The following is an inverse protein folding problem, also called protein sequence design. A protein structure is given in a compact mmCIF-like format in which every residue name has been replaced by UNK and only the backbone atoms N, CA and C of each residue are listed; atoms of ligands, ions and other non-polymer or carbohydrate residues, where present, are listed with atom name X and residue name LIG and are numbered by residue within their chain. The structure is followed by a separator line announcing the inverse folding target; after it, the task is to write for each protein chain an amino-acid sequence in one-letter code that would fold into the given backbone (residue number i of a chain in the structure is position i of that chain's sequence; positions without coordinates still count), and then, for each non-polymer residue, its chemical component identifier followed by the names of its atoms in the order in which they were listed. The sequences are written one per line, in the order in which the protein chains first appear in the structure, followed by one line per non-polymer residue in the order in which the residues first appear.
data_IF_383210937239
#
_entry.id   IF_383210937239
#
_cell.length_a   1.000
_cell.length_b   1.000
_cell.length_c   1.000
_cell.angle_alpha   90.00
_cell.angle_beta   90.00
_cell.angle_gamma   90.00
#
_symmetry.space_group_name_H-M   'P 1'
#
loop_
_entity.id
_entity.type
_entity.pdbx_description
1 polymer ?
#
# COMPACT_ATOMS: atom_id res chain seq x y z
N UNK A 1 9.72 -14.85 13.45
CA UNK A 1 9.12 -14.04 12.68
C UNK A 1 7.45 -15.10 12.64
N UNK A 2 6.51 -13.81 12.49
CA UNK A 2 5.21 -14.15 12.36
C UNK A 2 5.31 -14.75 10.67
N UNK A 3 4.69 -16.06 11.08
CA UNK A 3 4.27 -16.69 9.93
C UNK A 3 2.99 -16.07 8.86
N UNK A 4 3.70 -15.68 7.53
CA UNK A 4 2.41 -14.82 6.72
C UNK A 4 1.50 -15.79 6.57
N UNK A 5 1.56 -16.74 5.71
CA UNK A 5 0.18 -17.81 6.10
C UNK A 5 -0.62 -18.02 7.21
N UNK A 6 -0.06 -18.27 8.40
CA UNK A 6 -0.93 -18.20 9.94
C UNK A 6 -1.47 -16.71 10.04
N UNK A 7 -0.93 -15.69 10.01
CA UNK A 7 -1.37 -14.24 9.40
C UNK A 7 -2.78 -14.28 8.67
N UNK A 8 -2.90 -14.62 7.10
CA UNK A 8 -3.66 -15.00 6.37
C UNK A 8 -4.82 -16.17 6.97
N UNK A 9 -4.48 -17.13 7.15
CA UNK A 9 -6.00 -18.32 7.86
C UNK A 9 -6.29 -17.20 8.77
N UNK A 10 -5.52 -16.77 9.56
CA UNK A 10 -5.97 -16.19 11.03
C UNK A 10 -7.28 -15.30 10.70
N UNK A 11 -6.87 -14.24 9.56
CA UNK A 11 -8.04 -13.10 9.49
C UNK A 11 -8.64 -13.06 7.90
N UNK A 12 -8.27 -13.92 7.33
CA UNK A 12 -9.46 -13.79 5.63
C UNK A 12 -10.73 -14.34 6.33
N UNK A 13 -11.37 -15.35 7.21
CA UNK A 13 -12.52 -15.37 7.14
C UNK A 13 -13.07 -14.54 8.33
N UNK A 14 -12.71 -13.05 8.28
CA UNK A 14 -13.28 -12.48 9.31
C UNK A 14 -13.81 -11.61 8.05
N UNK A 15 -15.07 -10.51 8.52
CA UNK A 15 -15.90 -9.81 7.68
C UNK A 15 -14.78 -8.26 8.06
N UNK A 16 -13.74 -8.46 7.50
CA UNK A 16 -13.14 -6.75 8.18
C UNK A 16 -13.73 -5.67 7.17
N UNK A 17 -14.80 -5.18 6.94
CA UNK A 17 -15.42 -3.89 6.02
C UNK A 17 -15.30 -3.00 7.67
N UNK A 18 -14.99 -1.97 6.77
CA UNK A 18 -15.01 -0.76 8.00
C UNK A 18 -15.86 -0.79 9.05
N UNK A 19 -15.29 -0.21 9.70
CA UNK A 19 -16.08 -0.41 11.27
C UNK A 19 -17.18 -1.87 11.73
N UNK A 20 -16.82 -2.72 11.34
CA UNK A 20 -17.06 -4.28 11.53
C UNK A 20 -16.31 -4.31 13.19
N UNK A 21 -17.37 -5.55 13.78
CA UNK A 21 -16.82 -6.09 15.06
C UNK A 21 -15.18 -6.56 14.61
N UNK A 22 -15.18 -7.34 13.54
CA UNK A 22 -14.10 -7.93 13.60
C UNK A 22 -13.34 -7.75 12.52
N UNK A 23 -13.17 -6.11 12.17
CA UNK A 23 -12.21 -4.90 12.00
C UNK A 23 -11.35 -4.79 13.45
N UNK A 24 -12.61 -4.58 14.41
CA UNK A 24 -11.70 -4.49 15.78
C UNK A 24 -10.91 -5.58 16.20
N UNK A 25 -11.28 -7.02 16.13
CA UNK A 25 -10.63 -8.06 16.31
C UNK A 25 -9.18 -7.95 15.70
N UNK A 26 -9.26 -7.64 14.26
CA UNK A 26 -7.91 -7.25 13.46
C UNK A 26 -7.20 -6.61 14.06
N UNK A 27 -7.49 -5.37 14.55
CA UNK A 27 -6.71 -4.43 15.18
C UNK A 27 -6.39 -5.09 16.52
N UNK A 28 -6.88 -5.55 17.03
CA UNK A 28 -6.11 -6.42 18.24
C UNK A 28 -4.91 -7.68 18.05
N UNK A 29 -5.20 -8.35 16.97
CA UNK A 29 -4.46 -9.01 16.52
C UNK A 29 -3.49 -8.83 15.97
N UNK A 30 -3.48 -7.64 14.95
CA UNK A 30 -2.37 -6.64 14.86
C UNK A 30 -1.20 -6.08 15.99
N UNK A 31 -2.31 -5.82 16.61
CA UNK A 31 -1.10 -5.02 17.95
C UNK A 31 -0.43 -6.07 18.89
N UNK A 32 -0.71 -7.67 18.54
CA UNK A 32 -0.50 -8.60 19.15
C UNK A 32 0.79 -8.91 18.93
N UNK A 33 1.12 -8.39 17.88
CA UNK A 33 2.10 -9.07 16.65
C UNK A 33 3.30 -8.23 16.03
N UNK A 34 2.73 -6.57 16.50
CA UNK A 34 3.90 -5.52 16.87
C UNK A 34 2.86 -4.06 17.27
N UNK A 35 4.19 -3.73 17.83
CA UNK A 35 3.66 -2.73 18.78
C UNK A 35 3.04 -1.61 17.78
N UNK A 36 2.03 -1.62 17.11
CA UNK A 36 1.12 -0.69 16.34
C UNK A 36 0.46 0.49 17.31
N UNK A 37 1.12 1.98 17.09
CA UNK A 37 0.24 2.82 17.58
C UNK A 37 -0.90 3.12 16.65
N UNK A 38 -2.24 3.19 17.71
CA UNK A 38 -3.58 3.46 16.70
C UNK A 38 -4.15 4.50 16.71
N UNK A 39 -4.72 4.85 15.79
CA UNK A 39 -5.70 6.08 15.60
C UNK A 39 -6.87 5.72 15.30
N UNK A 40 -7.52 6.63 16.07
CA UNK A 40 -9.55 6.55 15.83
C UNK A 40 -10.00 8.15 15.56
N UNK A 41 -10.74 7.43 14.73
CA UNK A 41 -11.78 8.99 14.39
C UNK A 41 -13.31 8.53 14.63
N UNK A 42 -14.03 9.02 14.95
CA UNK A 42 -15.44 8.83 15.07
C UNK A 42 -16.48 9.16 14.10
N UNK A 43 -17.42 8.73 14.03
CA UNK A 43 -18.37 9.10 12.92
C UNK A 43 -18.96 10.51 12.75
N UNK A 44 -18.79 11.71 13.93
CA UNK A 44 -18.73 12.64 13.89
C UNK A 44 -17.78 13.75 13.01
N UNK A 45 -16.67 12.76 13.01
CA UNK A 45 -15.69 13.02 12.09
C UNK A 45 -15.67 13.75 10.75
N UNK A 46 -16.12 15.11 10.12
CA UNK A 46 -16.21 14.86 8.84
C UNK A 46 -14.88 15.43 8.16
N UNK A 47 -14.14 14.65 7.19
CA UNK A 47 -13.33 15.47 6.58
C UNK A 47 -13.33 15.19 5.22
N UNK A 48 -13.13 16.63 4.16
CA UNK A 48 -13.32 16.30 2.80
C UNK A 48 -14.21 15.73 1.84
N UNK A 49 -15.24 15.60 2.80
CA UNK A 49 -16.44 15.08 2.13
C UNK A 49 -16.60 13.82 2.55
N UNK A 50 -15.54 12.94 3.01
CA UNK A 50 -15.74 11.64 3.63
C UNK A 50 -16.68 11.18 4.98
N UNK A 51 -17.11 10.27 4.97
CA UNK A 51 -18.23 9.70 5.70
C UNK A 51 -17.51 8.84 6.54
N UNK A 52 -17.59 8.09 8.06
CA UNK A 52 -16.86 7.54 8.42
C UNK A 52 -18.37 6.48 8.73
N UNK A 53 -18.62 5.26 7.68
CA UNK A 53 -19.98 4.63 7.97
C UNK A 53 -20.22 4.27 9.16
N UNK A 54 -21.56 3.55 9.68
CA UNK A 54 -21.99 2.99 10.87
C UNK A 54 -21.21 1.65 10.91
N UNK A 55 -20.92 1.50 12.55
CA UNK A 55 -20.50 0.08 12.96
C UNK A 55 -21.71 -1.05 12.22
N UNK A 56 -21.09 -1.97 11.22
CA UNK A 56 -22.15 -3.01 10.94
C UNK A 56 -21.52 -4.54 11.08
N UNK A 57 -22.25 -5.21 11.29
CA UNK A 57 -22.22 -6.61 11.73
C UNK A 57 -23.31 -7.36 10.97
N UNK A 58 -23.42 -8.75 10.57
CA UNK A 58 -24.33 -9.37 10.12
C UNK A 58 -24.83 -10.02 11.14
N UNK A 59 -26.16 -10.49 11.53
CA UNK A 59 -26.45 -11.52 12.51
C UNK A 59 -27.05 -12.84 11.66
N UNK A 60 -27.57 -12.89 11.04
CA UNK A 60 -28.18 -13.41 9.84
C UNK A 60 -28.85 -13.17 8.56
N UNK A 61 -28.34 -13.74 7.59
CA UNK A 61 -28.76 -13.36 6.30
C UNK A 61 -29.18 -14.58 5.73
N UNK A 62 -30.50 -15.01 4.94
CA UNK A 62 -31.06 -16.29 4.18
C UNK A 62 -32.17 -15.71 3.40
N UNK A 63 -32.44 -16.34 1.98
CA UNK A 63 -33.56 -16.20 1.47
C UNK A 63 -34.28 -18.06 1.64
N UNK A 64 -35.73 -18.02 1.97
CA UNK A 64 -36.15 -19.09 2.13
C UNK A 64 -37.45 -19.14 1.11
N UNK A 65 -37.68 -20.41 0.82
CA UNK A 65 -38.71 -20.64 -1.01
C UNK A 65 -39.82 -21.37 -0.51
N UNK A 66 -40.95 -22.06 -0.52
CA UNK A 66 -41.89 -22.30 0.18
C UNK A 66 -41.79 -23.01 1.54
N UNK A 67 -41.13 -21.87 2.28
CA UNK A 67 -40.83 -22.53 3.77
C UNK A 67 -39.74 -23.35 4.23
N UNK A 68 -38.84 -23.17 2.71
CA UNK A 68 -37.41 -23.85 2.98
C UNK A 68 -36.31 -22.85 2.66
N UNK A 69 -35.36 -22.94 3.63
CA UNK A 69 -33.78 -22.43 3.14
C UNK A 69 -32.99 -22.65 2.10
N UNK A 70 -33.14 -21.89 0.58
CA UNK A 70 -32.14 -22.14 -0.28
C UNK A 70 -31.33 -21.20 -0.18
N UNK A 71 -30.88 -20.13 0.24
CA UNK A 71 -29.47 -19.45 0.65
C UNK A 71 -29.40 -19.06 2.03
N UNK A 72 -28.12 -19.11 2.35
CA UNK A 72 -27.82 -18.48 3.44
C UNK A 72 -26.67 -18.47 3.16
N UNK A 73 -26.09 -17.28 4.08
CA UNK A 73 -24.82 -16.48 4.05
C UNK A 73 -23.62 -17.43 5.18
N UNK A 74 -23.04 -17.61 4.03
CA UNK A 74 -22.04 -18.54 4.65
C UNK A 74 -20.32 -18.42 4.87
N UNK A 75 -20.07 -17.06 3.84
CA UNK A 75 -19.39 -16.32 3.31
C UNK A 75 -19.18 -14.63 3.64
N UNK A 76 -18.58 -13.64 4.13
CA UNK A 76 -18.41 -12.96 4.63
C UNK A 76 -19.14 -12.06 3.31
N UNK A 77 -18.56 -12.27 2.08
CA UNK A 77 -19.00 -11.47 0.86
C UNK A 77 -20.50 -12.14 0.14
N UNK A 78 -21.04 -13.15 1.00
CA UNK A 78 -22.41 -13.44 0.33
C UNK A 78 -23.59 -12.18 0.80
N UNK A 79 -23.43 -11.21 1.60
CA UNK A 79 -23.88 -9.62 1.83
C UNK A 79 -23.33 -8.46 1.28
N UNK A 80 -24.15 -7.84 0.54
CA UNK A 80 -23.56 -6.56 0.57
C UNK A 80 -22.80 -5.83 1.39
N UNK A 81 -21.35 -5.42 1.48
CA UNK A 81 -21.19 -4.40 2.78
C UNK A 81 -22.28 -3.41 2.80
N UNK A 82 -22.03 -3.00 4.29
CA UNK A 82 -23.00 -1.72 5.00
C UNK A 82 -24.60 -2.36 4.49
N UNK A 83 -25.47 -3.49 3.95
CA UNK A 83 -26.35 -3.61 3.23
C UNK A 83 -27.38 -3.31 4.57
N UNK A 84 -28.44 -2.61 4.19
CA UNK A 84 -29.28 -2.11 5.37
C UNK A 84 -30.27 -3.76 5.73
N UNK A 85 -30.45 -3.83 7.15
CA UNK A 85 -31.51 -4.95 7.55
C UNK A 85 -32.64 -5.32 6.86
N UNK A 86 -33.34 -5.99 6.48
CA UNK A 86 -34.47 -6.53 5.80
C UNK A 86 -34.85 -7.32 6.22
N UNK A 87 -36.19 -7.60 6.52
CA UNK A 87 -37.36 -8.67 6.19
C UNK A 87 -38.92 -8.64 5.82
N UNK A 88 -39.09 -8.89 5.01
CA UNK A 88 -39.92 -9.45 4.10
C UNK A 88 -40.08 -10.40 3.05
N UNK A 89 -41.60 -10.64 2.22
CA UNK A 89 -41.78 -11.16 1.70
C UNK A 89 -41.54 -10.28 0.19
N UNK A 90 -40.72 -10.98 -0.86
CA UNK A 90 -40.65 -10.52 -1.99
C UNK A 90 -40.96 -11.57 -3.51
N UNK A 91 -41.54 -10.88 -4.73
CA UNK A 91 -41.26 -11.63 -5.69
C UNK A 91 -39.85 -11.65 -6.49
N UNK A 92 -40.18 -12.91 -7.14
CA UNK A 92 -38.59 -13.39 -7.56
C UNK A 92 -38.61 -12.19 -8.78
N UNK A 93 -38.80 -10.78 -9.64
CA UNK A 93 -38.15 -9.76 -10.06
C UNK A 93 -37.88 -8.88 -9.15
N UNK A 94 -38.41 -9.01 -7.72
CA UNK A 94 -37.60 -7.92 -7.43
C UNK A 94 -36.65 -8.42 -6.32
N UNK A 95 -36.72 -9.76 -6.22
CA UNK A 95 -35.28 -10.42 -5.39
C UNK A 95 -34.70 -10.26 -6.24
N UNK A 96 -34.50 -10.39 -7.51
CA UNK A 96 -33.25 -10.37 -8.63
C UNK A 96 -32.23 -8.80 -8.55
N UNK A 97 -33.24 -7.81 -8.86
CA UNK A 97 -33.13 -6.40 -8.08
C UNK A 97 -31.94 -6.06 -7.43
N UNK A 98 -31.94 -7.19 -6.08
CA UNK A 98 -31.32 -7.08 -4.92
C UNK A 98 -30.59 -8.40 -4.53
N UNK A 99 -30.38 -9.10 -5.93
CA UNK A 99 -29.03 -10.51 -5.92
C UNK A 99 -27.96 -9.43 -6.85
N UNK A 100 -26.78 -9.89 -6.95
CA UNK A 100 -25.65 -9.25 -7.13
C UNK A 100 -24.76 -10.87 -7.64
N UNK A 101 -24.02 -10.80 -8.95
CA UNK A 101 -23.47 -12.22 -9.23
C UNK A 101 -22.35 -11.81 -10.34
N UNK A 102 -21.23 -12.38 -10.04
CA UNK A 102 -20.10 -12.41 -10.63
C UNK A 102 -20.07 -12.79 -12.33
N UNK A 103 -20.23 -11.91 -13.42
CA UNK A 103 -20.05 -12.22 -14.44
C UNK A 103 -18.97 -12.99 -15.12
N UNK A 104 -18.21 -13.15 -14.96
CA UNK A 104 -16.67 -13.50 -15.47
C UNK A 104 -17.09 -15.26 -14.79
N UNK A 105 -17.68 -15.76 -13.33
CA UNK A 105 -17.56 -17.48 -13.32
C UNK A 105 -18.81 -17.44 -12.25
N UNK A 106 -20.09 -18.25 -12.78
CA UNK A 106 -20.69 -18.62 -12.98
C UNK A 106 -21.24 -18.87 -11.22
N UNK A 107 -19.95 -19.74 -10.48
CA UNK A 107 -20.10 -20.57 -9.11
C UNK A 107 -19.39 -19.39 -8.09
N UNK A 108 -18.79 -18.03 -8.27
CA UNK A 108 -17.93 -17.42 -7.47
C UNK A 108 -19.26 -16.12 -7.16
N UNK A 109 -19.30 -16.00 -5.72
CA UNK A 109 -19.87 -15.05 -4.92
C UNK A 109 -19.03 -13.91 -4.72
N UNK A 110 -19.24 -12.58 -5.62
CA UNK A 110 -18.54 -11.40 -5.98
C UNK A 110 -18.11 -10.58 -4.82
N UNK A 111 -17.56 -9.56 -4.74
CA UNK A 111 -17.61 -8.83 -3.63
C UNK A 111 -18.19 -7.51 -4.13
N UNK A 112 -19.21 -6.85 -3.18
CA UNK A 112 -19.97 -5.83 -3.51
C UNK A 112 -20.01 -4.89 -2.74
N UNK A 113 -18.99 -3.87 -3.33
CA UNK A 113 -18.13 -2.96 -2.41
C UNK A 113 -18.62 -1.33 -2.12
N UNK A 114 -19.69 -0.89 -3.22
CA UNK A 114 -20.10 0.15 -3.65
C UNK A 114 -20.26 1.11 -2.28
N UNK A 115 -21.32 1.03 -1.71
CA UNK A 115 -21.63 1.83 -0.57
C UNK A 115 -20.52 1.50 0.72
N UNK A 116 -19.05 1.01 0.59
CA UNK A 116 -18.42 1.66 1.63
C UNK A 116 -18.47 2.89 1.11
N UNK A 117 -18.41 3.54 -0.21
CA UNK A 117 -17.73 4.64 -0.76
C UNK A 117 -18.87 5.47 -0.53
N UNK A 118 -19.95 4.88 -0.38
CA UNK A 118 -21.36 6.02 -0.41
C UNK A 118 -22.16 5.12 0.58
N UNK A 119 -21.93 5.71 2.13
CA UNK A 119 -22.31 4.79 2.98
C UNK A 119 -23.73 5.91 3.34
N UNK A 120 -24.04 6.91 3.13
CA UNK A 120 -25.41 7.38 3.05
C UNK A 120 -26.30 7.12 1.86
N UNK A 121 -26.12 6.27 0.97
CA UNK A 121 -27.30 5.49 -0.02
C UNK A 121 -26.98 4.29 -0.19
N UNK A 122 -27.75 3.23 0.90
CA UNK A 122 -27.31 1.99 1.31
C UNK A 122 -28.63 1.61 0.78
N UNK A 123 -28.79 0.30 0.25
CA UNK A 123 -29.73 -0.67 -0.02
C UNK A 123 -29.30 -1.80 0.71
N UNK A 124 -30.37 -2.96 0.93
CA UNK A 124 -30.49 -4.55 1.16
C UNK A 124 -30.01 -4.91 -0.14
N UNK A 125 -29.22 -6.37 0.36
CA UNK A 125 -28.80 -7.35 -1.16
C UNK A 125 -28.37 -8.27 -0.87
N UNK A 126 -28.12 -9.44 -1.52
CA UNK A 126 -26.79 -10.75 -1.78
C UNK A 126 -26.02 -10.67 -2.66
N UNK A 127 -24.73 -10.98 -2.34
CA UNK A 127 -23.88 -11.52 -3.26
C UNK A 127 -23.98 -13.59 -3.39
N UNK A 128 -24.18 -13.65 -4.55
CA UNK A 128 -24.54 -14.82 -4.68
C UNK A 128 -23.95 -15.56 -5.77
N UNK A 129 -23.61 -16.85 -6.22
CA UNK A 129 -23.14 -17.22 -7.29
C UNK A 129 -24.57 -17.24 -8.43
N UNK A 130 -23.94 -17.09 -9.97
CA UNK A 130 -25.23 -17.29 -10.98
C UNK A 130 -25.77 -17.78 -11.50
N UNK A 131 -25.45 -19.16 -11.03
CA UNK A 131 -26.17 -20.50 -11.12
C UNK A 131 -27.69 -20.32 -9.88
N UNK A 132 -27.46 -19.73 -8.98
CA UNK A 132 -28.55 -19.42 -8.07
C UNK A 132 -29.74 -18.68 -8.58
N UNK A 133 -29.08 -17.33 -8.87
CA UNK A 133 -29.30 -16.44 -9.31
C UNK A 133 -30.33 -16.88 -10.90
N UNK A 134 -30.05 -17.63 -11.67
CA UNK A 134 -30.37 -18.38 -13.00
C UNK A 134 -31.69 -19.66 -12.55
N UNK A 135 -31.29 -20.48 -11.13
CA UNK A 135 -32.40 -21.29 -10.70
C UNK A 135 -33.49 -20.80 -10.13
N UNK A 136 -33.11 -19.63 -9.48
CA UNK A 136 -34.39 -19.00 -9.17
C UNK A 136 -36.08 -19.23 -9.80
N UNK A 137 -36.85 -20.10 -8.66
CA UNK A 137 -38.34 -20.27 -9.91
C UNK A 137 -39.18 -19.48 -9.27
N UNK A 138 -40.51 -19.26 -10.01
CA UNK A 138 -41.43 -18.42 -9.81
C UNK A 138 -41.92 -18.40 -8.37
N UNK A 139 -42.70 -17.29 -8.01
CA UNK A 139 -43.13 -17.21 -6.95
C UNK A 139 -42.41 -16.23 -6.06
N UNK A 140 -43.15 -16.02 -4.29
CA UNK A 140 -42.90 -15.50 -3.40
C UNK A 140 -41.27 -15.77 -2.46
N UNK A 141 -40.52 -15.22 -2.44
CA UNK A 141 -39.44 -15.82 -1.36
C UNK A 141 -39.35 -15.09 -0.03
N UNK A 142 -38.83 -15.23 1.25
CA UNK A 142 -39.12 -14.51 2.52
C UNK A 142 -37.33 -14.29 2.40
N UNK A 143 -37.50 -12.65 2.50
CA UNK A 143 -36.07 -12.57 2.97
C UNK A 143 -35.35 -12.04 4.20
N UNK A 144 -34.36 -12.31 4.48
CA UNK A 144 -34.18 -11.56 5.95
C UNK A 144 -32.65 -11.85 6.06
N UNK A 145 -32.40 -10.38 6.14
CA UNK A 145 -31.06 -9.52 6.15
C UNK A 145 -31.02 -8.86 7.82
N UNK A 146 -30.41 -9.46 8.71
CA UNK A 146 -30.19 -8.82 9.97
C UNK A 146 -29.26 -8.15 10.38
N UNK A 147 -28.56 -6.96 10.39
CA UNK A 147 -27.79 -6.11 10.56
C UNK A 147 -27.99 -5.97 11.91
N UNK A 148 -26.74 -5.78 12.75
CA UNK A 148 -26.47 -4.69 14.05
C UNK A 148 -25.50 -3.51 13.89
N UNK A 149 -26.16 -2.27 14.17
CA UNK A 149 -25.44 -0.78 13.61
C UNK A 149 -25.30 -0.56 15.12
N UNK A 150 -24.24 0.34 15.08
CA UNK A 150 -23.74 1.70 15.62
C UNK A 150 -23.20 2.77 15.24
N UNK A 151 -22.44 3.52 16.03
CA UNK A 151 -22.04 4.62 15.77
C UNK A 151 -20.36 3.93 15.02
N UNK A 152 -19.77 3.95 13.77
CA UNK A 152 -18.47 3.88 13.53
C UNK A 152 -17.36 4.43 14.14
N UNK A 153 -16.62 3.79 14.34
CA UNK A 153 -15.03 3.88 14.40
C UNK A 153 -14.23 3.90 13.42
N UNK A 154 -13.72 4.55 12.59
CA UNK A 154 -12.50 4.34 11.50
C UNK A 154 -11.07 4.26 12.50
N UNK A 155 -10.70 3.52 12.28
CA UNK A 155 -9.41 2.64 12.89
C UNK A 155 -8.06 2.52 11.94
N UNK A 156 -6.74 3.19 11.81
CA UNK A 156 -5.56 3.16 11.08
C UNK A 156 -4.46 2.62 11.98
N UNK A 157 -3.72 1.60 11.93
CA UNK A 157 -2.56 1.46 12.29
C UNK A 157 -1.40 2.12 12.06
N UNK A 158 -0.40 2.29 12.60
CA UNK A 158 1.24 2.89 11.99
C UNK A 158 2.04 2.11 13.27
N UNK A 159 3.06 1.36 12.70
CA UNK A 159 4.00 1.15 13.64
C UNK A 159 5.67 2.11 12.94
N UNK A 160 6.02 2.33 14.05
CA UNK A 160 7.79 3.48 13.06
C UNK A 160 8.93 2.72 13.73
N UNK A 161 9.87 2.12 12.82
CA UNK A 161 10.91 2.11 13.51
C UNK A 161 12.23 3.55 13.61
N UNK A 162 12.28 3.48 14.70
CA UNK A 162 13.42 5.09 14.49
C UNK A 162 14.60 4.59 13.50
N UNK A 163 15.23 5.32 12.91
CA UNK A 163 16.21 5.30 12.33
C UNK A 163 17.23 6.62 12.91
N UNK A 164 18.38 7.02 12.46
CA UNK A 164 19.55 7.64 12.92
C UNK A 164 19.37 9.23 12.03
N UNK A 165 18.33 9.09 11.36
CA UNK A 165 17.84 10.43 10.44
C UNK A 165 16.10 10.16 10.39
N UNK A 166 15.16 11.32 10.48
CA UNK A 166 13.79 11.47 11.13
C UNK A 166 12.92 10.71 9.96
N UNK A 167 13.95 11.15 7.96
CA UNK A 167 13.21 10.84 7.30
C UNK A 167 12.70 9.68 6.90
N UNK A 168 11.69 9.53 6.66
CA UNK A 168 10.69 7.98 6.94
C UNK A 168 10.30 7.95 5.65
N UNK A 169 10.60 6.84 5.43
CA UNK A 169 10.45 6.04 4.40
C UNK A 169 8.85 4.77 4.64
N UNK A 170 7.62 4.54 4.17
CA UNK A 170 6.21 4.33 4.21
C UNK A 170 6.25 3.10 3.68
N UNK A 171 6.05 2.05 4.04
CA UNK A 171 5.48 1.30 3.27
C UNK A 171 3.51 1.18 4.08
N UNK A 172 3.24 0.89 3.37
CA UNK A 172 1.55 1.10 3.51
C UNK A 172 0.57 -0.27 2.90
N UNK A 173 -0.41 -0.68 3.62
CA UNK A 173 -0.98 -1.91 2.95
C UNK A 173 -2.55 -1.68 3.63
N UNK A 174 -3.68 -2.45 3.06
CA UNK A 174 -4.87 -2.38 3.52
C UNK A 174 -5.28 -3.32 4.25
N UNK A 175 -6.04 -3.28 5.03
CA UNK A 175 -6.38 -4.00 5.92
C UNK A 175 -7.89 -4.13 6.19
N UNK A 176 -8.66 -4.04 5.27
CA UNK A 176 -10.16 -3.75 5.08
C UNK A 176 -10.25 -4.88 3.81
N UNK A 177 -11.17 -5.02 3.26
CA UNK A 177 -11.88 -6.35 2.47
C UNK A 177 -12.13 -7.53 3.27
N UNK A 178 -13.56 -8.21 3.31
CA UNK A 178 -13.95 -9.71 4.38
C UNK A 178 -13.62 -10.42 3.30
N UNK A 179 -13.70 -11.75 4.15
CA UNK A 179 -13.52 -12.62 3.32
C UNK A 179 -12.39 -13.06 2.02
N UNK A 180 -11.19 -12.16 2.12
CA UNK A 180 -10.62 -12.47 0.93
C UNK A 180 -8.88 -12.77 1.62
N UNK A 181 -8.21 -13.27 0.64
CA UNK A 181 -7.19 -13.27 1.57
C UNK A 181 -5.76 -12.48 0.71
N UNK A 182 -5.65 -12.49 -0.46
CA UNK A 182 -4.56 -11.77 -1.35
C UNK A 182 -5.21 -10.14 -1.23
N UNK A 183 -6.61 -9.89 -1.58
CA UNK A 183 -6.73 -8.43 -1.59
C UNK A 183 -6.64 -7.84 -0.65
N UNK A 184 -5.67 -7.03 -0.01
CA UNK A 184 -5.17 -6.28 0.93
C UNK A 184 -4.50 -7.06 2.07
N UNK A 185 -4.90 -8.55 2.21
CA UNK A 185 -4.39 -9.32 3.52
C UNK A 185 -2.45 -9.57 3.10
N UNK A 186 -2.71 -9.87 1.82
CA UNK A 186 -1.17 -10.30 1.40
C UNK A 186 -0.45 -9.48 1.86
N UNK A 187 -0.28 -7.87 1.31
CA UNK A 187 -0.27 -6.84 1.75
C UNK A 187 0.42 -6.60 3.02
N UNK A 188 -0.46 -7.04 3.74
CA UNK A 188 -0.55 -6.58 5.11
C UNK A 188 0.57 -8.00 5.86
N UNK A 189 0.37 -8.87 5.39
CA UNK A 189 1.33 -10.21 5.60
C UNK A 189 2.60 -9.90 5.24
N UNK A 190 3.26 -9.14 4.17
CA UNK A 190 4.51 -8.74 3.45
C UNK A 190 5.07 -7.40 4.46
N UNK A 191 4.19 -7.07 5.03
CA UNK A 191 4.62 -5.51 5.46
C UNK A 191 4.65 -5.92 7.10
N UNK A 192 4.53 -6.75 7.57
CA UNK A 192 4.91 -7.37 8.87
C UNK A 192 5.52 -8.19 9.18
N UNK A 193 6.22 -8.86 8.00
CA UNK A 193 7.19 -10.26 8.28
C UNK A 193 8.71 -8.74 7.60
N UNK A 194 8.22 -8.11 6.73
CA UNK A 194 9.21 -6.57 6.82
C UNK A 194 9.78 -5.94 7.92
N UNK A 195 8.73 -5.74 8.90
CA UNK A 195 9.01 -4.58 9.71
C UNK A 195 9.74 -5.82 10.90
N UNK A 196 9.13 -6.83 10.60
CA UNK A 196 9.90 -8.12 12.09
C UNK A 196 10.86 -8.26 11.81
N UNK A 197 11.89 -8.26 10.05
CA UNK A 197 13.14 -8.60 10.28
C UNK A 197 13.69 -7.01 9.98
N UNK A 198 13.64 -5.92 10.10
CA UNK A 198 14.09 -4.82 10.41
C UNK A 198 14.77 -4.45 11.96
N UNK A 199 12.79 -4.93 12.16
CA UNK A 199 13.05 -4.66 14.25
C UNK A 199 14.04 -5.48 14.75
N UNK A 200 14.46 -6.69 13.94
CA UNK A 200 15.71 -7.83 14.42
C UNK A 200 17.40 -6.70 14.40
N UNK A 201 17.45 -6.10 13.59
CA UNK A 201 18.91 -5.49 12.96
C UNK A 201 18.98 -4.79 14.31
N UNK A 202 20.66 -5.45 14.28
CA UNK A 202 21.55 -4.65 15.49
C UNK A 202 21.91 -2.97 15.40
N UNK A 203 22.00 -3.21 14.20
CA UNK A 203 22.33 -1.52 13.53
C UNK A 203 20.97 -0.44 13.82
N UNK A 204 21.00 0.64 14.17
CA UNK A 204 20.19 1.41 13.35
C UNK A 204 20.28 1.85 12.53
N UNK A 205 19.22 1.92 11.48
CA UNK A 205 18.66 2.60 9.93
C UNK A 205 19.34 3.82 9.93
N UNK A 206 19.60 4.14 8.76
CA UNK A 206 19.92 5.89 8.12
C UNK A 206 18.39 6.59 8.31
N UNK A 207 17.84 5.82 7.33
CA UNK A 207 15.70 6.18 7.48
C UNK A 207 15.82 5.36 8.44
N UNK A 208 14.20 6.57 9.01
CA UNK A 208 13.54 5.73 9.43
C UNK A 208 12.30 5.10 8.69
N UNK A 209 11.58 3.93 9.00
CA UNK A 209 10.61 3.49 8.58
C UNK A 209 9.26 3.30 9.25
N UNK A 210 8.55 3.40 8.45
CA UNK A 210 7.15 3.08 9.23
C UNK A 210 6.14 2.17 8.06
N UNK A 211 5.70 1.28 8.85
CA UNK A 211 4.65 0.51 8.23
C UNK A 211 3.15 0.92 8.70
N UNK A 212 1.87 1.48 7.57
CA UNK A 212 0.54 2.04 7.77
C UNK A 212 -0.12 0.95 7.38
N UNK A 213 -1.16 0.34 8.17
CA UNK A 213 -2.01 -0.28 8.03
C UNK A 213 -3.31 0.00 8.33
N UNK A 214 -4.39 0.63 6.89
CA UNK A 214 -4.94 1.42 6.65
C UNK A 214 -6.76 0.89 5.97
N UNK A 215 -7.75 1.01 5.94
CA UNK A 215 -9.26 0.63 5.56
C UNK A 215 -8.77 1.39 4.32
N UNK A 216 -9.09 1.24 2.64
CA UNK A 216 -9.00 1.33 1.78
C UNK A 216 -9.56 2.58 1.46
N UNK A 217 -9.18 3.82 0.72
CA UNK A 217 -9.00 5.34 0.40
C UNK A 217 -9.07 5.81 1.75
N UNK A 218 -10.47 5.47 2.86
CA UNK A 218 -10.66 6.37 3.81
C UNK A 218 -10.16 6.27 4.74
N UNK A 219 -9.42 5.38 5.06
CA UNK A 219 -8.38 5.24 5.76
C UNK A 219 -7.17 5.89 6.05
N UNK A 220 -6.82 5.87 4.73
CA UNK A 220 -5.40 6.65 4.41
C UNK A 220 -5.87 7.98 4.20
N UNK A 221 -6.85 8.54 4.00
CA UNK A 221 -7.26 10.24 3.52
C UNK A 221 -7.81 10.68 5.06
N UNK A 222 -7.87 9.99 5.91
CA UNK A 222 -8.18 10.66 7.62
C UNK A 222 -6.91 10.19 8.38
N UNK A 223 -6.24 9.21 7.72
CA UNK A 223 -4.71 9.27 8.29
C UNK A 223 -4.01 10.62 8.49
N UNK A 224 -3.66 10.42 6.77
CA UNK A 224 -2.87 11.63 6.30
C UNK A 224 -3.22 13.07 6.77
N UNK A 225 -4.32 13.36 6.72
CA UNK A 225 -5.33 14.57 6.99
C UNK A 225 -5.29 14.91 8.46
N UNK A 226 -5.24 13.86 9.27
CA UNK A 226 -5.03 14.31 10.82
C UNK A 226 -3.88 14.08 11.33
N UNK A 227 -2.56 13.59 10.53
CA UNK A 227 -1.50 13.80 11.21
C UNK A 227 -0.73 15.44 11.35
N UNK A 228 -0.05 15.96 12.21
CA UNK A 228 0.57 16.85 12.04
C UNK A 228 1.81 17.75 11.06
N UNK A 229 1.76 18.70 11.32
CA UNK A 229 2.53 19.52 10.34
C UNK A 229 3.91 18.93 10.50
N UNK A 230 4.52 18.45 11.54
CA UNK A 230 5.81 17.90 12.34
C UNK A 230 5.09 16.55 12.00
N UNK A 231 4.64 15.92 12.01
CA UNK A 231 4.29 14.23 11.58
C UNK A 231 4.53 14.07 9.58
N UNK A 232 3.98 14.88 9.34
CA UNK A 232 4.10 15.35 7.94
C UNK A 232 5.41 15.76 7.18
N UNK A 233 5.67 16.32 7.73
CA UNK A 233 7.37 16.68 7.25
C UNK A 233 8.51 16.05 7.23
N UNK A 234 8.24 15.10 7.82
CA UNK A 234 9.29 13.97 8.20
C UNK A 234 8.84 12.63 6.80
N UNK A 235 8.08 12.43 6.22
CA UNK A 235 7.29 11.63 5.30
C UNK A 235 8.05 12.12 4.09
N UNK A 236 8.78 10.75 3.86
CA UNK A 236 9.50 11.28 2.94
C UNK A 236 8.98 10.38 1.29
N UNK A 237 8.83 9.45 1.56
CA UNK A 237 8.40 8.97 0.05
C UNK A 237 7.56 6.95 0.75
N UNK A 238 7.23 6.65 -0.36
CA UNK A 238 6.55 5.01 -0.18
C UNK A 238 6.58 4.24 -0.91
N UNK A 239 5.85 3.00 -0.72
CA UNK A 239 5.24 1.92 -1.61
C UNK A 239 4.49 1.36 -1.32
N UNK A 240 3.34 1.18 -1.49
CA UNK A 240 2.05 0.48 -1.47
C UNK A 240 2.01 -1.27 -1.83
N UNK A 241 1.73 -2.07 -0.65
CA UNK A 241 2.00 -3.25 -0.89
C UNK A 241 0.70 -3.64 -1.12
N UNK A 242 0.36 -4.55 -2.12
CA UNK A 242 -1.14 -4.70 -3.15
C UNK A 242 -1.08 -6.19 -3.57
N UNK A 243 -1.80 -6.99 -3.19
CA UNK A 243 -1.92 -8.82 -3.74
C UNK A 243 -0.86 -9.33 -3.58
N UNK A 244 -0.02 -9.76 -2.97
CA UNK A 244 1.22 -9.81 -3.51
C UNK A 244 1.75 -11.57 -3.16
N UNK A 245 0.22 -12.34 -2.95
CA UNK A 245 0.84 -13.60 -2.55
C UNK A 245 0.11 -14.48 -3.97
N UNK A 246 -0.42 -13.96 -4.88
CA UNK A 246 -0.76 -14.68 -5.48
C UNK A 246 0.22 -15.18 -6.80
N UNK A 247 -0.18 -16.67 -7.59
CA UNK A 247 0.60 -17.08 -8.52
C UNK A 247 1.78 -16.30 -9.95
N UNK A 248 0.84 -15.12 -9.90
CA UNK A 248 1.33 -13.75 -11.27
C UNK A 248 2.49 -13.06 -10.71
N UNK A 249 3.39 -12.52 -11.98
CA UNK A 249 4.30 -12.23 -11.67
C UNK A 249 4.09 -10.85 -10.59
N UNK A 250 5.30 -10.09 -9.78
CA UNK A 250 5.89 -8.57 -9.94
C UNK A 250 5.10 -7.95 -10.82
N UNK A 251 4.46 -6.85 -10.25
CA UNK A 251 4.29 -5.60 -10.83
C UNK A 251 4.84 -4.26 -10.54
N UNK A 252 5.36 -3.41 -10.65
CA UNK A 252 6.06 -1.83 -9.96
C UNK A 252 5.00 -0.87 -10.67
N UNK A 253 4.33 -0.47 -10.12
CA UNK A 253 3.40 0.59 -11.00
C UNK A 253 4.54 2.05 -9.74
N UNK A 254 5.04 2.75 -10.62
CA UNK A 254 5.57 3.71 -10.49
C UNK A 254 5.19 5.11 -9.56
N UNK A 255 5.33 5.90 -9.01
CA UNK A 255 5.03 7.11 -8.43
C UNK A 255 5.31 8.02 -9.74
N UNK A 256 4.35 9.50 -9.34
CA UNK A 256 4.19 10.16 -10.44
C UNK A 256 5.50 10.86 -11.29
N UNK A 257 6.30 10.88 -10.01
CA UNK A 257 7.68 11.12 -10.71
C UNK A 257 9.10 10.88 -11.30
N UNK A 258 8.93 9.52 -10.91
CA UNK A 258 9.75 8.23 -10.79
C UNK A 258 11.25 8.59 -10.03
N UNK A 259 10.91 9.14 -9.73
CA UNK A 259 12.53 10.02 -9.01
C UNK A 259 12.49 9.48 -7.45
N UNK A 260 11.94 8.48 -6.16
CA UNK A 260 11.77 8.55 -4.60
C UNK A 260 12.87 7.74 -4.78
N UNK A 261 13.79 7.57 -3.88
CA UNK A 261 15.39 6.55 -3.25
C UNK A 261 13.99 4.89 -3.00
N UNK A 262 13.64 4.79 -2.60
CA UNK A 262 13.10 3.57 -2.24
C UNK A 262 12.17 2.98 -3.79
N UNK A 263 11.54 3.59 -4.39
CA UNK A 263 11.42 3.08 -5.58
C UNK A 263 12.84 2.88 -6.67
N UNK A 264 13.48 3.81 -6.43
CA UNK A 264 14.91 3.04 -7.61
C UNK A 264 15.67 1.92 -6.69
N UNK A 265 14.93 1.77 -5.67
CA UNK A 265 15.77 0.75 -4.61
C UNK A 265 14.72 -0.44 -5.08
N UNK A 266 13.83 -0.36 -5.09
CA UNK A 266 13.14 -1.36 -5.14
C UNK A 266 13.21 -1.92 -7.04
N UNK A 267 13.02 -0.93 -7.94
CA UNK A 267 13.90 -1.68 -9.10
C UNK A 267 15.49 -2.19 -9.40
N UNK A 268 16.26 -1.92 -8.76
CA UNK A 268 17.30 -2.70 -8.77
C UNK A 268 17.11 -3.83 -8.12
N UNK A 269 16.83 -4.14 -6.88
CA UNK A 269 15.92 -5.23 -6.12
C UNK A 269 15.21 -6.41 -6.75
N UNK A 270 14.79 -5.88 -8.01
CA UNK A 270 13.75 -6.67 -8.53
C UNK A 270 14.72 -7.37 -10.05
N UNK A 271 15.84 -6.63 -10.55
CA UNK A 271 16.92 -6.77 -11.53
C UNK A 271 17.79 -8.03 -10.98
N UNK A 272 18.39 -7.70 -9.89
CA UNK A 272 19.38 -8.52 -9.01
C UNK A 272 18.97 -9.21 -8.85
N UNK A 273 17.64 -9.58 -8.08
CA UNK A 273 17.12 -11.04 -7.68
C UNK A 273 16.29 -11.98 -9.56
N UNK A 274 16.69 -11.13 -10.28
CA UNK A 274 16.16 -11.88 -11.10
C UNK A 274 14.88 -12.36 -11.13
N UNK A 275 13.44 -11.78 -10.49
CA UNK A 275 12.61 -11.47 -10.64
C UNK A 275 11.89 -12.16 -11.91
N UNK A 276 10.96 -12.45 -12.25
CA UNK A 276 9.46 -12.22 -12.91
C UNK A 276 8.82 -11.08 -12.85
N UNK A 277 8.53 -9.72 -13.41
CA UNK A 277 8.21 -8.73 -12.78
C UNK A 277 7.56 -8.16 -14.46
N UNK A 278 6.85 -6.76 -14.23
CA UNK A 278 6.82 -6.06 -15.38
C UNK A 278 6.78 -4.74 -14.23
N UNK A 279 6.59 -3.34 -15.04
CA UNK A 279 7.01 -1.87 -14.70
C UNK A 279 6.03 -1.15 -15.36
N UNK A 280 5.05 -0.20 -14.78
CA UNK A 280 4.00 0.50 -15.23
C UNK A 280 4.44 1.79 -14.43
N UNK A 281 3.49 3.21 -15.69
CA UNK A 281 3.66 3.97 -15.37
C UNK A 281 2.01 4.45 -14.05
N UNK A 282 2.39 5.35 -13.38
CA UNK A 282 1.55 5.70 -11.97
C UNK A 282 -0.15 5.97 -12.85
N UNK A 283 -1.06 5.02 -11.86
CA UNK A 283 -2.16 4.01 -11.98
C UNK A 283 -2.07 3.31 -13.41
N UNK A 284 -1.34 2.98 -14.13
CA UNK A 284 -1.61 2.36 -15.29
C UNK A 284 -1.84 1.07 -15.18
N UNK A 285 -1.64 -0.30 -13.64
CA UNK A 285 -1.49 -1.74 -13.37
C UNK A 285 -3.07 -1.09 -12.72
N UNK A 286 -2.27 -0.85 -11.22
CA UNK A 286 -3.96 -0.87 -10.49
C UNK A 286 -4.16 0.48 -10.16
N UNK A 287 -5.44 0.55 -9.86
CA UNK A 287 -5.79 1.89 -9.13
C UNK A 287 -6.21 1.68 -7.63
N UNK A 288 -5.31 2.14 -6.87
CA UNK A 288 -5.38 2.00 -5.77
C UNK A 288 -4.92 3.08 -4.50
N UNK A 289 -4.63 3.27 -3.81
CA UNK A 289 -4.38 4.28 -2.34
C UNK A 289 -3.72 4.97 -2.69
N UNK A 290 -2.10 4.70 -3.47
CA UNK A 290 -0.80 5.64 -3.85
C UNK A 290 -1.48 6.76 -4.51
N UNK A 291 -2.22 7.34 -5.34
CA UNK A 291 -3.11 8.55 -5.52
C UNK A 291 -3.13 9.41 -4.10
N UNK A 292 -3.78 9.04 -3.18
CA UNK A 292 -4.11 9.81 -1.75
C UNK A 292 -2.54 9.75 -1.20
N UNK A 293 -1.72 9.37 -1.35
CA UNK A 293 -0.48 10.08 -0.82
C UNK A 293 0.37 10.67 -1.19
N UNK A 294 0.29 10.50 -3.09
CA UNK A 294 1.13 11.77 -4.34
C UNK A 294 0.18 12.84 -3.86
N UNK A 295 -1.28 12.86 -3.74
CA UNK A 295 -2.52 14.45 -3.06
C UNK A 295 -1.67 14.73 -1.77
N UNK A 296 -1.00 14.16 -0.67
CA UNK A 296 -0.55 14.53 0.22
C UNK A 296 1.06 14.85 -0.25
N UNK A 297 1.41 14.71 -1.43
CA UNK A 297 2.71 15.25 -1.79
C UNK A 297 4.02 14.30 -1.39
N UNK A 298 3.06 13.14 -0.95
CA UNK A 298 4.22 11.57 -0.93
C UNK A 298 4.35 10.90 -1.78
N UNK A 299 5.31 10.76 -2.69
CA UNK A 299 5.66 9.99 -3.62
C UNK A 299 5.75 8.45 -3.08
N UNK A 300 4.85 8.13 -3.93
CA UNK A 300 3.85 6.36 -3.91
C UNK A 300 4.40 5.36 -4.60
N UNK A 301 5.17 4.81 -4.98
CA UNK A 301 4.97 3.54 -6.00
C UNK A 301 3.88 2.72 -5.35
N UNK A 302 4.01 1.46 -6.29
CA UNK A 302 2.91 0.62 -5.73
C UNK A 302 3.42 -1.06 -6.39
N UNK A 303 3.99 -1.90 -5.59
CA UNK A 303 4.35 -3.35 -5.45
C UNK A 303 3.27 -4.05 -5.27
N UNK A 304 3.27 -4.99 -6.37
CA UNK A 304 2.04 -5.66 -6.48
C UNK A 304 1.90 -6.95 -6.98
N UNK A 305 1.17 -8.21 -7.28
CA UNK A 305 0.76 -8.87 -8.13
C UNK A 305 -0.27 -9.22 -8.91
N UNK A 306 -0.75 -8.16 -9.48
CA UNK A 306 -1.88 -7.41 -10.55
C UNK A 306 -1.45 -7.62 -11.55
N UNK A 307 -2.23 -8.14 -12.51
CA UNK A 307 -3.84 -8.25 -12.82
C UNK A 307 -3.83 -10.21 -12.41
N UNK A 308 -5.05 -10.47 -11.35
CA UNK A 308 -4.85 -12.21 -11.02
C UNK A 308 -6.58 -12.52 -11.02
N UNK A 309 -6.83 -13.55 -11.48
CA UNK A 309 -8.32 -14.00 -12.41
C UNK A 309 -9.65 -13.87 -10.82
N UNK A 310 -9.02 -14.33 -9.60
CA UNK A 310 -9.82 -14.00 -9.20
C UNK A 310 -10.41 -13.01 -7.71
N UNK A 311 -9.63 -11.70 -8.19
CA UNK A 311 -10.13 -10.69 -7.70
C UNK A 311 -11.04 -10.33 -7.28
N UNK A 312 -11.69 -9.86 -6.44
CA UNK A 312 -13.03 -8.90 -6.20
C UNK A 312 -14.18 -10.84 -5.86
N UNK A 313 -13.73 -11.76 -5.76
CA UNK A 313 -14.23 -13.17 -5.69
C UNK A 313 -14.12 -13.95 -4.18
N UNK A 314 -14.72 -14.72 -3.86
CA UNK A 314 -14.84 -16.07 -3.21
C UNK A 314 -13.45 -16.94 -3.39
N UNK A 315 -13.23 -16.74 -4.52
CA UNK A 315 -11.75 -17.77 -5.14
C UNK A 315 -10.60 -16.91 -4.63
N UNK A 316 -10.64 -15.74 -4.45
CA UNK A 316 -9.37 -15.05 -3.38
C UNK A 316 -9.53 -15.55 -2.20
N UNK A 317 -8.30 -17.07 -2.21
CA UNK A 317 -9.17 -17.30 -0.55
C UNK A 317 -8.03 -18.14 -0.43
N UNK A 318 -7.73 -18.94 1.05
CA UNK A 318 -6.25 -19.37 0.84
C UNK A 318 -5.44 -20.18 0.37
N UNK A 319 -6.14 -21.01 -0.28
CA UNK A 319 -5.48 -21.94 -1.51
C UNK A 319 -5.56 -21.40 -2.78
N UNK A 320 -5.58 -20.01 -2.75
CA UNK A 320 -4.79 -18.85 -3.89
C UNK A 320 -3.32 -19.08 -3.85
N UNK A 321 -3.33 -18.29 -2.18
CA UNK A 321 -1.96 -18.22 -1.71
C UNK A 321 -0.41 -19.12 -2.03
N UNK A 322 0.43 -18.20 -2.28
CA UNK A 322 1.94 -19.10 -2.32
C UNK A 322 2.23 -18.57 -1.53
N UNK A 323 2.95 -19.29 -0.70
CA UNK A 323 4.13 -19.05 0.15
C UNK A 323 5.30 -18.10 -0.24
N UNK A 324 5.89 -19.13 -1.09
CA UNK A 324 7.25 -18.86 -1.55
C UNK A 324 6.93 -17.28 -2.99
N UNK A 325 5.69 -16.61 -3.00
CA UNK A 325 5.46 -15.12 -3.32
C UNK A 325 5.32 -14.47 -2.63
N UNK A 326 4.70 -14.62 -1.68
CA UNK A 326 4.56 -13.96 -0.46
C UNK A 326 6.44 -13.56 -0.13
N UNK A 327 7.24 -14.80 0.28
CA UNK A 327 8.52 -14.77 0.57
C UNK A 327 9.38 -13.76 -0.56
N UNK A 328 9.59 -13.94 -1.96
CA UNK A 328 9.71 -13.42 -2.95
C UNK A 328 10.02 -11.68 -2.73
N UNK A 329 8.21 -11.92 -2.12
CA UNK A 329 8.20 -10.01 -2.26
C UNK A 329 9.09 -9.53 -0.85
N UNK A 330 8.50 -10.25 0.33
CA UNK A 330 9.32 -9.78 1.33
C UNK A 330 10.98 -9.67 0.97
N UNK A 331 11.65 -10.41 0.19
CA UNK A 331 13.26 -10.56 -0.06
C UNK A 331 13.19 -9.45 -0.75
N UNK A 332 12.18 -8.92 -1.73
CA UNK A 332 12.76 -7.54 -2.84
C UNK A 332 12.65 -6.49 -1.80
N UNK A 333 11.74 -6.05 -1.01
CA UNK A 333 11.94 -5.20 -0.31
C UNK A 333 12.94 -5.33 0.88
N UNK A 334 13.65 -5.96 1.37
CA UNK A 334 14.75 -6.22 1.91
C UNK A 334 15.50 -5.75 1.65
N UNK A 335 15.95 -6.75 0.21
CA UNK A 335 17.18 -5.86 -0.59
C UNK A 335 17.13 -4.53 -0.72
N UNK A 336 16.13 -4.16 -1.54
CA UNK A 336 15.92 -2.18 -1.39
C UNK A 336 16.15 -1.73 -0.47
N UNK A 337 15.81 -2.50 0.75
CA UNK A 337 16.13 -1.19 2.20
C UNK A 337 17.36 -1.64 2.45
N UNK A 338 18.60 -2.58 2.09
CA UNK A 338 19.52 -2.68 2.03
C UNK A 338 20.05 -1.87 1.61
N UNK A 339 19.57 -1.78 -0.25
CA UNK A 339 19.92 -1.08 -0.74
C UNK A 339 20.39 0.81 -0.30
N UNK A 340 19.43 1.32 0.28
CA UNK A 340 18.91 2.53 1.15
C UNK A 340 20.08 2.40 1.84
N UNK A 341 20.22 1.82 2.88
CA UNK A 341 21.35 1.60 3.84
C UNK A 341 22.56 1.00 4.03
N UNK A 342 23.01 1.08 2.67
CA UNK A 342 24.39 0.20 2.27
C UNK A 342 25.61 1.98 1.91
N UNK A 343 24.80 2.73 2.00
CA UNK A 343 25.34 3.81 2.68
C UNK A 343 24.88 5.56 3.35
N UNK A 344 25.56 6.20 3.99
CA UNK A 344 24.98 7.05 4.15
C UNK A 344 23.80 8.55 3.48
N UNK A 345 23.07 8.91 3.87
CA UNK A 345 21.82 9.82 3.61
C UNK A 345 22.73 11.49 3.48
N UNK A 346 22.48 12.08 2.36
CA UNK A 346 23.22 13.42 2.20
C UNK A 346 21.80 14.40 2.32
N UNK A 347 22.00 15.54 2.80
CA UNK A 347 20.91 16.57 2.72
C UNK A 347 21.43 17.46 2.45
N UNK A 348 20.58 18.42 1.10
CA UNK A 348 20.99 20.05 0.41
C UNK A 348 20.95 20.59 1.65
N UNK A 349 22.43 21.62 1.87
CA UNK A 349 22.06 22.94 3.07
C UNK A 349 22.11 24.52 2.21
N UNK A 350 21.70 24.38 1.54
CA UNK A 350 21.69 25.94 0.40
C UNK A 350 20.79 26.20 -0.55
N UNK A 351 20.24 26.89 -0.91
CA UNK A 351 19.15 27.17 -1.81
C UNK A 351 19.72 27.90 -3.54
N UNK A 352 19.17 27.82 -4.25
CA UNK A 352 19.90 28.06 -5.69
C UNK A 352 21.00 27.22 -5.84
N UNK A 353 22.00 28.00 -6.63
CA UNK A 353 23.20 26.97 -7.25
C UNK A 353 24.52 28.14 -6.73
N UNK A 354 25.55 27.50 -6.36
CA UNK A 354 26.75 27.54 -5.67
C UNK A 354 27.64 27.73 -6.75
N UNK A 355 28.68 28.73 -6.98
CA UNK A 355 29.63 28.97 -7.95
C UNK A 355 31.00 28.34 -7.48
N UNK A 356 30.92 27.13 -7.69
CA UNK A 356 31.68 26.02 -7.70
C UNK A 356 33.13 25.91 -8.04
N UNK A 357 33.08 27.15 -9.10
CA UNK A 357 34.56 27.49 -9.37
C UNK A 357 35.24 28.27 -8.62
N UNK A 358 34.39 28.81 -7.49
CA UNK A 358 35.07 30.39 -6.93
C UNK A 358 35.91 29.59 -6.00
N UNK A 359 37.32 30.19 -5.86
CA UNK A 359 38.46 29.36 -4.98
C UNK A 359 38.13 28.70 -3.79
N UNK A 360 36.79 29.59 -3.24
CA UNK A 360 36.13 29.60 -2.01
C UNK A 360 35.77 28.21 -1.54
N UNK A 361 35.54 27.76 -2.90
CA UNK A 361 34.43 26.10 -2.73
C UNK A 361 35.43 25.24 -3.79
N UNK A 362 36.28 25.24 -4.65
CA UNK A 362 37.39 24.29 -5.73
C UNK A 362 36.56 23.50 -5.98
N UNK A 363 34.74 22.87 -6.13
CA UNK A 363 34.18 22.41 -6.31
C UNK A 363 34.27 21.76 -8.15
N UNK A 364 34.16 22.89 -9.13
CA UNK A 364 34.01 22.83 -10.16
C UNK A 364 34.85 21.45 -11.13
N UNK A 365 33.71 20.45 -11.73
CA UNK A 365 34.16 19.59 -12.38
C UNK A 365 33.78 20.28 -13.93
N UNK A 366 35.17 20.40 -14.38
CA UNK A 366 35.21 21.36 -15.94
C UNK A 366 35.01 20.32 -16.65
N UNK A 367 33.94 20.57 -17.76
CA UNK A 367 33.28 19.80 -18.99
C UNK A 367 34.26 19.32 -20.35
N UNK A 368 35.55 20.27 -19.88
CA UNK A 368 36.89 20.32 -20.86
C UNK A 368 36.14 21.69 -21.97
N UNK A 369 36.46 21.78 -23.00
CA UNK A 369 36.25 23.16 -24.20
C UNK A 369 36.76 22.43 -25.54
N UNK A 370 35.33 21.97 -26.15
CA UNK A 370 35.45 21.59 -27.46
C UNK A 370 36.20 22.70 -28.69
N UNK A 371 36.11 23.64 -28.25
CA UNK A 371 37.04 24.98 -29.29
C UNK A 371 37.98 25.04 -28.98
N UNK A 372 38.97 24.41 -27.75
CA UNK A 372 40.18 24.06 -27.56
C UNK A 372 40.60 22.24 -27.41
N UNK A 373 39.61 21.81 -28.29
CA UNK A 373 39.64 20.34 -28.43
C UNK A 373 39.39 19.81 -27.28
N UNK A 374 39.49 19.85 -26.21
CA UNK A 374 38.97 19.07 -24.94
C UNK A 374 37.84 18.64 -24.88
N UNK A 375 37.50 17.86 -25.07
CA UNK A 375 36.09 16.89 -24.91
C UNK A 375 35.80 15.88 -24.05
N UNK A 376 34.63 15.94 -23.06
CA UNK A 376 35.01 15.64 -21.99
C UNK A 376 34.83 13.81 -22.54
N UNK A 377 35.43 12.69 -21.48
CA UNK A 377 34.85 11.41 -21.79
C UNK A 377 34.19 11.11 -20.69
N UNK A 378 33.29 9.98 -20.52
CA UNK A 378 32.10 9.11 -20.04
C UNK A 378 32.34 9.51 -18.48
N UNK A 379 33.39 9.71 -17.96
CA UNK A 379 33.65 9.79 -16.61
C UNK A 379 33.15 11.28 -15.88
N UNK A 380 33.86 11.82 -17.12
CA UNK A 380 33.95 13.50 -16.37
C UNK A 380 32.49 14.11 -16.61
N UNK A 381 31.38 13.26 -17.78
CA UNK A 381 30.39 13.74 -18.09
C UNK A 381 29.33 13.50 -17.12
N UNK A 382 29.49 12.16 -16.45
CA UNK A 382 28.61 11.48 -15.11
C UNK A 382 29.37 12.05 -14.03
N UNK A 383 30.62 13.08 -13.83
CA UNK A 383 30.91 13.78 -12.89
C UNK A 383 30.20 14.65 -12.70
N UNK A 384 30.04 15.69 -13.73
CA UNK A 384 29.68 16.99 -14.02
C UNK A 384 27.92 16.63 -14.36
N UNK A 385 27.64 15.53 -14.14
CA UNK A 385 25.92 15.44 -14.05
C UNK A 385 25.79 15.52 -12.40
N UNK A 386 26.47 14.20 -11.63
CA UNK A 386 26.47 14.53 -10.24
C UNK A 386 26.30 15.74 -9.62
N UNK A 387 27.54 17.01 -10.20
CA UNK A 387 27.26 18.64 -9.58
C UNK A 387 26.05 18.73 -10.39
N UNK A 388 25.83 18.52 -11.32
CA UNK A 388 24.18 19.56 -11.42
C UNK A 388 23.58 18.78 -10.72
N UNK A 389 23.42 17.60 -10.30
CA UNK A 389 22.00 16.97 -9.48
C UNK A 389 21.97 17.59 -8.13
N UNK A 390 23.69 17.60 -7.47
CA UNK A 390 23.19 18.12 -6.18
C UNK A 390 22.28 19.31 -5.75
N UNK A 391 22.51 20.65 -6.59
CA UNK A 391 21.71 21.64 -6.62
C UNK A 391 20.04 21.73 -6.64
N UNK A 392 19.63 20.27 -7.49
CA UNK A 392 18.48 19.97 -7.70
C UNK A 392 17.93 18.98 -6.57
N UNK A 393 18.33 18.58 -5.81
CA UNK A 393 17.86 17.56 -4.37
C UNK A 393 17.09 18.54 -3.67
N UNK A 394 15.68 17.88 -3.92
CA UNK A 394 14.95 19.00 -2.68
C UNK A 394 14.42 17.88 -1.56
N UNK A 395 15.03 16.53 -1.33
CA UNK A 395 14.91 15.85 -0.62
C UNK A 395 16.20 14.55 -0.21
N UNK A 396 16.26 14.48 1.18
CA UNK A 396 17.63 13.64 1.23
C UNK A 396 17.45 12.47 0.52
N UNK A 397 18.76 12.08 0.21
CA UNK A 397 18.98 10.87 -0.53
C UNK A 397 20.07 9.48 -0.64
N UNK A 398 19.78 8.33 -0.53
CA UNK A 398 21.36 7.91 0.36
C UNK A 398 22.29 8.02 -1.16
N UNK A 399 23.72 7.99 -0.99
CA UNK A 399 24.45 8.35 -1.47
C UNK A 399 25.07 7.10 -2.68
N UNK A 400 23.99 5.69 -2.66
CA UNK A 400 24.23 4.69 -3.29
C UNK A 400 23.29 4.82 -4.26
N UNK A 401 22.06 5.68 -4.21
CA UNK A 401 21.20 5.81 -4.85
C UNK A 401 21.95 7.05 -5.93
N UNK A 402 22.35 7.73 -5.73
CA UNK A 402 22.94 8.90 -5.99
C UNK A 402 23.80 8.46 -7.44
N UNK A 403 24.80 7.49 -6.72
CA UNK A 403 25.50 7.00 -7.95
C UNK A 403 24.82 6.33 -8.78
N UNK A 404 24.18 5.14 -8.29
CA UNK A 404 23.15 4.87 -9.95
C UNK A 404 22.23 5.43 -10.59
N UNK A 405 22.22 6.72 -9.64
CA UNK A 405 21.56 7.66 -10.88
C UNK A 405 22.17 8.34 -11.79
N UNK A 406 23.53 8.35 -11.39
CA UNK A 406 24.33 9.65 -12.14
C UNK A 406 25.45 8.22 -13.21
N UNK A 407 25.57 6.78 -12.46
CA UNK A 407 25.99 5.74 -13.16
C UNK A 407 28.00 6.03 -12.56
N UNK A 408 27.98 6.41 -11.59
CA UNK A 408 29.32 6.59 -11.17
C UNK A 408 29.74 5.44 -9.97
N UNK A 409 30.91 4.68 -9.60
CA UNK A 409 31.41 4.15 -8.32
C UNK A 409 30.76 5.32 -7.27
N UNK A 410 30.38 3.71 -6.37
CA UNK A 410 29.84 4.70 -4.76
C UNK A 410 31.24 5.47 -4.27
N UNK A 411 32.06 4.97 -3.98
CA UNK A 411 33.42 5.81 -3.78
C UNK A 411 33.95 6.97 -4.59
N UNK A 412 33.49 6.88 -5.63
CA UNK A 412 34.01 8.16 -6.45
C UNK A 412 33.01 9.02 -6.14
N UNK A 413 31.91 8.57 -6.20
CA UNK A 413 30.58 9.94 -5.38
C UNK A 413 30.61 10.79 -4.13
N UNK A 414 31.11 9.50 -3.26
CA UNK A 414 31.19 9.82 -1.59
C UNK A 414 32.49 10.58 -1.55
N UNK A 415 33.39 10.02 -2.36
CA UNK A 415 34.89 10.92 -2.21
C UNK A 415 34.66 12.80 -2.97
N UNK A 416 33.67 13.09 -3.79
CA UNK A 416 32.97 14.59 -4.01
C UNK A 416 32.15 15.02 -2.88
N UNK A 417 31.17 14.08 -2.52
CA UNK A 417 30.44 15.02 -1.74
C UNK A 417 31.17 14.84 -0.36
N UNK A 418 32.34 14.87 0.47
CA UNK A 418 33.04 14.70 1.15
C UNK A 418 33.34 16.06 1.07
N UNK A 419 33.68 16.73 0.08
CA UNK A 419 34.59 17.72 -0.42
C UNK A 419 33.24 19.03 -0.11
N UNK A 420 32.21 18.62 -0.59
CA UNK A 420 30.59 19.04 -0.68
C UNK A 420 30.57 19.62 1.25
N UNK A 421 30.20 18.47 1.87
CA UNK A 421 30.70 18.41 3.73
C UNK A 421 31.62 19.26 4.18
N UNK A 422 32.64 19.36 3.42
CA UNK A 422 33.94 20.11 4.36
C UNK A 422 33.43 21.90 4.38
N UNK A 423 32.84 22.01 3.23
CA UNK A 423 32.34 23.08 2.79
C UNK A 423 31.08 23.84 3.71
N UNK A 424 30.24 22.60 4.19
CA UNK A 424 29.33 23.07 5.19
C UNK A 424 27.52 23.35 3.54
N UNK A 425 28.10 22.72 2.66
CA UNK A 425 26.87 22.67 1.26
C UNK A 425 26.01 21.14 1.41
N UNK A 426 26.55 20.54 2.03
CA UNK A 426 25.88 18.87 2.27
C UNK A 426 25.91 18.50 3.96
N UNK A 427 25.03 18.37 4.26
CA UNK A 427 24.83 17.46 5.46
C UNK A 427 24.98 15.89 5.13
N UNK A 428 25.82 14.97 5.91
CA UNK A 428 26.16 13.59 5.55
C UNK A 428 25.75 12.65 7.02
N UNK A 429 24.80 11.98 6.85
CA UNK A 429 24.74 11.17 8.63
C UNK A 429 24.24 9.80 8.14
#
# INVERSE_FOLDING_TARGET
MTDMMKLLADLTPLNRVVCSSDFDDTIRYMQDILPFREHTYSADNHYNGWVIPNKWDIKAARIDYQGKTIYESGHPLAVMALSTSFRGTVDREELRCHLHYDHRYPDAVPFHFRQLFRSWQRDWGFCVPKTFYDGLQEGDYDVLIETEEAPGTLRVIDYTLEGKSPETIIFAANLDHPGVANDGLSGVAVGVALFEALRRRQEKTNFSYRLVLAPGIIGNEYYLGHLTSAEKEHLLEGVMLEMLGSPTELALQHSRHRESNIELAVVDSLVENDCEHHTGEFESELLNDEYIWEAYGIPMASLSRFPYPEYHTDHDNLDLMRPERLEEAVKVLLDAVETLESSPIIRKRFSGNICLSNPKYDLYIDPGQAAFGDMPDEQRRRMRLLMDTIPTLNRPTSINILAERVGLPLLMVENYLKKWVAHGLLEMT
#
